data_IF_649520545942
#
_entry.id   IF_649520545942
#
_cell.length_a   1.000
_cell.length_b   1.000
_cell.length_c   1.000
_cell.angle_alpha   90.00
_cell.angle_beta   90.00
_cell.angle_gamma   90.00
#
_symmetry.space_group_name_H-M   'P 1'
#
loop_
_entity.id
_entity.type
_entity.pdbx_description
1 polymer ?
#
# COMPACT_ATOMS: atom_id res chain seq x y z
N UNK A 1 19.74 -8.71 -11.13
CA UNK A 1 18.35 -8.09 -10.13
C UNK A 1 19.14 -6.90 -10.70
N UNK A 2 18.77 -5.25 -11.26
CA UNK A 2 19.39 -4.47 -11.99
C UNK A 2 19.10 -3.87 -10.32
N UNK A 3 20.16 -3.13 -10.05
CA UNK A 3 20.59 -1.59 -9.03
C UNK A 3 20.25 -0.90 -9.41
N UNK A 4 19.58 0.03 -8.80
CA UNK A 4 18.85 1.56 -8.25
C UNK A 4 20.11 2.20 -9.91
N UNK A 5 20.97 2.11 -9.85
CA UNK A 5 22.72 3.15 -10.70
C UNK A 5 21.62 2.56 -11.99
N UNK A 6 21.32 1.37 -12.67
CA UNK A 6 20.56 0.91 -13.65
C UNK A 6 19.01 1.13 -14.17
N UNK A 7 18.59 1.58 -12.91
CA UNK A 7 16.75 2.04 -13.06
C UNK A 7 16.68 3.31 -13.19
N UNK A 8 16.35 3.63 -14.34
CA UNK A 8 16.15 5.24 -15.30
C UNK A 8 14.58 4.92 -15.44
N UNK A 9 14.37 6.72 -15.91
CA UNK A 9 13.02 6.91 -16.35
C UNK A 9 12.32 6.18 -17.53
N UNK A 10 13.72 5.92 -18.47
CA UNK A 10 13.75 5.70 -19.78
C UNK A 10 13.62 3.89 -19.75
N UNK A 11 14.29 3.59 -18.66
CA UNK A 11 14.07 1.88 -18.62
C UNK A 11 12.76 1.34 -17.92
N UNK A 12 12.41 2.04 -17.12
CA UNK A 12 10.75 2.02 -16.36
C UNK A 12 9.43 2.00 -17.80
N UNK A 13 9.79 3.14 -18.73
CA UNK A 13 8.85 3.27 -19.44
C UNK A 13 9.08 2.04 -20.35
N UNK A 14 9.82 2.01 -20.86
CA UNK A 14 10.02 0.76 -22.11
C UNK A 14 9.99 -0.69 -21.10
N UNK A 15 9.34 -0.87 -19.87
CA UNK A 15 9.07 -2.06 -19.29
C UNK A 15 7.65 -1.33 -18.64
N UNK A 16 6.91 -0.66 -18.65
CA UNK A 16 5.84 -0.41 -17.66
C UNK A 16 4.61 0.16 -19.04
N UNK A 17 5.06 0.94 -19.61
CA UNK A 17 3.98 1.74 -20.86
C UNK A 17 3.35 2.38 -20.27
N UNK A 18 3.59 3.50 -18.80
CA UNK A 18 2.89 4.45 -18.76
C UNK A 18 1.34 4.69 -19.58
N UNK A 19 0.04 4.78 -18.92
CA UNK A 19 -0.81 5.32 -20.06
C UNK A 19 -1.31 6.57 -19.57
N UNK A 20 -1.21 6.80 -18.23
CA UNK A 20 -1.13 8.33 -17.63
C UNK A 20 -0.13 9.05 -17.56
N UNK A 21 -0.40 10.29 -17.67
CA UNK A 21 0.75 11.48 -17.50
C UNK A 21 1.10 11.95 -16.05
N UNK A 22 1.47 13.10 -16.02
CA UNK A 22 1.82 13.77 -14.43
C UNK A 22 0.90 14.41 -13.74
N UNK A 23 0.10 14.35 -14.43
CA UNK A 23 -1.09 15.42 -13.76
C UNK A 23 -1.15 15.41 -12.19
N UNK A 24 -0.90 13.73 -12.07
CA UNK A 24 -1.30 13.77 -10.46
C UNK A 24 -0.11 14.01 -9.46
N UNK A 25 0.89 14.00 -10.42
CA UNK A 25 2.50 14.31 -9.76
C UNK A 25 1.71 15.74 -9.29
N UNK A 26 1.55 16.86 -10.61
CA UNK A 26 0.96 18.17 -9.95
C UNK A 26 0.19 18.45 -9.01
N UNK A 27 -1.06 17.64 -8.74
CA UNK A 27 -1.80 17.58 -7.97
C UNK A 27 -1.58 17.47 -6.46
N UNK A 28 -0.71 16.05 -6.60
CA UNK A 28 0.31 15.74 -5.14
C UNK A 28 1.33 16.72 -4.76
N UNK A 29 2.05 17.41 -5.62
CA UNK A 29 3.24 18.31 -4.99
C UNK A 29 2.94 20.07 -4.72
N UNK A 30 1.63 20.07 -5.68
CA UNK A 30 1.00 21.38 -5.13
C UNK A 30 -0.22 22.02 -4.42
N UNK A 31 -0.81 20.16 -3.90
CA UNK A 31 -1.54 20.77 -3.16
C UNK A 31 -1.13 21.12 -1.96
N UNK A 32 -2.28 22.20 -1.33
CA UNK A 32 -2.05 22.65 -0.12
C UNK A 32 -2.89 22.01 1.28
N UNK A 33 -2.25 21.33 1.91
CA UNK A 33 -3.05 20.77 2.88
C UNK A 33 -3.80 21.67 3.93
N UNK A 34 -4.94 21.64 4.39
CA UNK A 34 -5.28 22.87 5.44
C UNK A 34 -4.98 22.23 6.90
N UNK A 35 -4.83 23.32 7.81
CA UNK A 35 -4.68 22.96 9.05
C UNK A 35 -5.42 21.91 9.69
N UNK A 36 -4.86 21.48 10.67
CA UNK A 36 -6.15 19.97 10.89
C UNK A 36 -6.32 19.34 10.55
N UNK A 37 -5.54 18.89 9.15
CA UNK A 37 -6.40 18.12 8.27
C UNK A 37 -4.95 17.00 7.46
N UNK A 38 -5.35 15.92 6.91
CA UNK A 38 -4.10 14.91 6.10
C UNK A 38 -4.75 14.63 4.92
N UNK A 39 -4.04 14.99 4.16
CA UNK A 39 -4.56 14.92 2.51
C UNK A 39 -3.92 13.64 1.86
N UNK A 40 -4.39 12.16 1.39
CA UNK A 40 -3.97 10.85 0.83
C UNK A 40 -4.28 10.91 -0.21
N UNK A 41 -3.57 10.19 -1.38
CA UNK A 41 -3.92 9.50 -2.54
C UNK A 41 -3.53 7.93 -2.56
N UNK A 42 -4.64 7.67 -3.17
CA UNK A 42 -4.12 6.09 -3.50
C UNK A 42 -3.71 5.68 -4.63
N UNK A 43 -2.55 5.20 -4.54
CA UNK A 43 -1.77 5.29 -5.71
C UNK A 43 -1.72 3.89 -6.49
N UNK A 44 -2.41 2.81 -6.22
CA UNK A 44 -3.13 1.64 -6.71
C UNK A 44 -2.00 0.54 -5.84
N UNK A 45 -2.74 -0.90 -5.46
CA UNK A 45 -2.25 -2.33 -4.99
C UNK A 45 -2.75 -1.37 -3.38
N UNK A 46 -1.52 -1.12 -2.51
CA UNK A 46 -1.47 -1.16 -1.23
C UNK A 46 -0.95 1.06 -0.69
N UNK A 47 -0.38 0.80 -1.92
CA UNK A 47 0.31 2.55 -2.36
C UNK A 47 -0.43 3.67 -2.08
N UNK A 48 0.13 4.14 -1.15
CA UNK A 48 -0.63 5.46 -0.28
C UNK A 48 0.55 6.83 -0.51
N UNK A 49 -0.06 7.82 -0.74
CA UNK A 49 0.83 8.81 -0.73
C UNK A 49 0.06 10.09 0.27
N UNK A 50 0.98 10.27 1.50
CA UNK A 50 0.16 11.42 2.83
C UNK A 50 1.35 12.48 2.38
N UNK A 51 0.05 13.61 2.65
CA UNK A 51 0.70 15.09 2.91
C UNK A 51 0.11 15.61 4.20
N UNK A 52 0.72 16.64 4.32
CA UNK A 52 0.33 17.19 6.02
C UNK A 52 0.38 18.79 5.88
N UNK A 53 -0.26 19.48 6.65
CA UNK A 53 0.11 20.64 6.70
C UNK A 53 1.38 21.38 7.02
N UNK A 54 1.94 21.15 7.20
CA UNK A 54 3.45 21.03 7.01
C UNK A 54 4.24 20.74 6.33
N UNK A 55 3.71 20.20 5.14
CA UNK A 55 4.26 19.74 4.28
C UNK A 55 4.96 18.71 4.44
N UNK A 56 4.97 17.77 5.06
CA UNK A 56 5.29 16.19 5.05
C UNK A 56 4.53 15.47 4.07
N UNK A 57 5.73 14.78 3.20
CA UNK A 57 5.40 14.34 2.18
C UNK A 57 5.83 12.64 2.49
N UNK A 58 4.90 11.42 2.56
CA UNK A 58 5.49 10.10 3.35
C UNK A 58 4.17 9.49 2.11
N UNK A 59 5.69 8.48 1.60
CA UNK A 59 4.80 7.12 0.96
C UNK A 59 5.20 6.01 1.52
N UNK A 60 4.02 5.25 1.57
CA UNK A 60 3.96 3.69 2.06
C UNK A 60 3.69 2.63 0.78
N UNK A 61 4.38 1.72 0.49
CA UNK A 61 4.18 0.60 -0.37
C UNK A 61 4.07 1.18 -2.05
N UNK A 62 4.68 1.89 -2.03
CA UNK A 62 4.65 2.63 -3.44
C UNK A 62 5.01 1.55 -4.32
N UNK A 63 4.17 1.01 -5.39
CA UNK A 63 4.81 0.10 -6.22
C UNK A 63 4.73 0.28 -7.40
N UNK A 64 5.54 0.51 -8.58
CA UNK A 64 5.37 1.40 -10.15
C UNK A 64 5.56 -0.46 -11.23
N UNK A 65 5.48 -1.45 -10.44
CA UNK A 65 5.87 -2.71 -11.45
C UNK A 65 4.75 -2.99 -12.21
N UNK A 66 4.86 -3.91 -13.25
CA UNK A 66 3.95 -4.51 -14.33
C UNK A 66 3.28 -5.59 -13.47
N UNK A 67 4.54 -6.43 -12.42
CA UNK A 67 4.17 -7.66 -12.71
C UNK A 67 4.81 -8.46 -13.43
N UNK A 68 4.69 -9.65 -13.20
CA UNK A 68 5.24 -10.71 -14.34
C UNK A 68 4.42 -11.25 -14.88
N UNK A 69 4.76 -11.35 -16.08
CA UNK A 69 4.40 -12.69 -17.35
C UNK A 69 4.40 -14.07 -16.79
N UNK A 70 4.59 -14.68 -15.98
CA UNK A 70 4.52 -16.34 -15.95
C UNK A 70 3.89 -16.37 -17.18
N UNK A 71 4.99 -17.20 -17.92
CA UNK A 71 4.07 -18.07 -18.92
C UNK A 71 3.41 -19.61 -18.00
N UNK A 72 2.26 -20.00 -18.50
CA UNK A 72 1.54 -20.97 -17.80
C UNK A 72 1.97 -22.46 -18.23
N UNK A 73 3.29 -22.48 -18.86
CA UNK A 73 3.09 -24.01 -18.50
C UNK A 73 4.10 -24.54 -18.19
N UNK A 74 4.67 -24.23 -16.66
CA UNK A 74 5.78 -24.47 -15.42
C UNK A 74 4.52 -24.82 -14.22
N UNK A 75 5.22 -25.23 -13.49
CA UNK A 75 4.45 -25.74 -12.22
C UNK A 75 5.13 -24.57 -11.03
N UNK A 76 4.26 -23.98 -9.99
CA UNK A 76 5.34 -23.20 -9.47
C UNK A 76 6.18 -23.86 -8.57
N UNK A 77 7.64 -22.88 -8.23
CA UNK A 77 8.66 -23.90 -7.90
C UNK A 77 8.42 -23.81 -6.35
N UNK A 78 8.99 -24.87 -5.45
CA UNK A 78 9.12 -25.39 -4.32
C UNK A 78 9.46 -23.74 -3.65
N UNK A 79 8.89 -23.38 -2.43
CA UNK A 79 9.42 -21.78 -1.88
C UNK A 79 8.22 -21.03 -2.51
N UNK A 80 8.20 -21.04 -3.77
CA UNK A 80 6.79 -19.78 -4.35
C UNK A 80 5.87 -20.00 -2.89
N UNK A 81 5.55 -18.64 -2.63
CA UNK A 81 4.65 -18.44 -1.36
C UNK A 81 2.98 -19.02 -1.90
N UNK A 82 2.90 -19.19 -2.91
CA UNK A 82 1.59 -19.58 -3.64
C UNK A 82 1.56 -21.30 -3.61
N UNK A 83 2.53 -21.91 -4.20
CA UNK A 83 2.87 -23.21 -3.63
C UNK A 83 2.81 -23.85 -2.33
N UNK A 84 3.51 -22.77 -1.55
CA UNK A 84 3.61 -23.22 0.02
C UNK A 84 1.94 -22.96 0.75
N UNK A 85 1.12 -21.99 0.48
CA UNK A 85 -0.11 -22.26 0.93
C UNK A 85 -0.83 -23.31 -0.03
N UNK A 86 -0.94 -23.43 -1.22
CA UNK A 86 -1.79 -24.17 -1.71
C UNK A 86 -1.54 -25.33 -2.36
N UNK A 87 -0.32 -25.57 -2.49
CA UNK A 87 0.56 -26.67 -3.46
C UNK A 87 1.00 -26.26 -4.71
N UNK A 88 1.65 -26.83 -5.28
CA UNK A 88 1.97 -26.61 -6.43
C UNK A 88 0.82 -26.81 -7.50
N UNK A 89 0.82 -25.66 -8.53
CA UNK A 89 0.00 -25.23 -9.00
C UNK A 89 0.29 -25.06 -11.10
N UNK A 90 -0.11 -24.58 -11.72
CA UNK A 90 0.38 -24.49 -12.91
C UNK A 90 0.96 -22.99 -13.03
N UNK A 91 1.68 -21.94 -12.93
CA UNK A 91 1.64 -20.68 -12.64
C UNK A 91 0.81 -19.79 -13.70
N UNK A 92 0.33 -18.75 -13.21
CA UNK A 92 -0.55 -17.82 -13.66
C UNK A 92 -0.12 -16.60 -13.67
N UNK A 93 -0.56 -16.08 -14.84
CA UNK A 93 -0.18 -14.46 -15.39
C UNK A 93 -0.15 -13.67 -14.23
N UNK A 94 0.43 -13.23 -13.40
CA UNK A 94 0.23 -12.07 -12.11
C UNK A 94 0.65 -10.75 -12.60
N UNK A 95 -0.06 -10.38 -13.45
CA UNK A 95 0.52 -8.73 -14.23
C UNK A 95 -0.65 -8.03 -13.76
N UNK A 96 -0.13 -6.75 -13.75
CA UNK A 96 -0.99 -5.68 -12.94
C UNK A 96 -2.31 -5.16 -13.92
N UNK A 97 -3.56 -4.94 -13.54
CA UNK A 97 -4.55 -4.55 -14.46
C UNK A 97 -4.82 -3.36 -13.86
N UNK A 98 -3.97 -2.34 -13.43
CA UNK A 98 -4.83 -0.63 -13.59
C UNK A 98 -3.09 -0.59 -14.13
N UNK A 99 -3.73 0.75 -14.74
CA UNK A 99 -2.60 1.96 -15.39
C UNK A 99 -1.97 2.28 -14.19
N UNK A 100 -0.44 3.15 -14.65
CA UNK A 100 -0.09 3.94 -13.71
C UNK A 100 -0.87 5.09 -13.62
N UNK A 101 -0.62 5.69 -12.16
CA UNK A 101 -1.75 6.97 -12.47
C UNK A 101 -0.75 8.27 -12.00
N UNK A 102 1.06 7.78 -12.18
CA UNK A 102 2.02 8.50 -11.76
C UNK A 102 3.21 8.63 -12.49
N UNK A 103 3.93 9.52 -12.65
CA UNK A 103 5.55 9.06 -13.14
C UNK A 103 6.26 9.20 -11.98
N UNK A 104 6.78 7.93 -11.39
CA UNK A 104 7.62 7.85 -10.01
C UNK A 104 9.02 8.88 -10.26
N UNK A 105 9.50 9.44 -11.73
CA UNK A 105 10.72 10.27 -11.74
C UNK A 105 10.19 11.40 -11.53
N UNK A 106 9.06 12.05 -11.65
CA UNK A 106 8.72 13.56 -11.96
C UNK A 106 8.55 14.30 -10.43
N UNK A 107 8.20 13.41 -9.56
CA UNK A 107 8.19 13.91 -8.16
C UNK A 107 9.35 14.71 -7.79
N UNK A 108 9.65 15.85 -7.35
CA UNK A 108 10.48 16.69 -6.68
C UNK A 108 10.49 16.38 -4.95
N UNK A 109 9.87 15.95 -4.43
CA UNK A 109 10.11 15.70 -3.15
C UNK A 109 9.10 14.64 -2.75
N UNK A 110 9.76 13.97 -1.35
CA UNK A 110 9.36 12.90 -0.72
C UNK A 110 10.25 13.19 1.02
N UNK A 111 9.39 12.80 2.06
CA UNK A 111 10.54 13.01 2.98
C UNK A 111 10.38 11.61 4.13
N UNK A 112 10.02 11.04 3.44
CA UNK A 112 10.11 9.74 3.58
C UNK A 112 9.44 8.18 2.71
N UNK A 113 10.07 7.42 2.30
CA UNK A 113 9.76 5.89 2.22
C UNK A 113 9.86 4.54 2.91
N UNK A 114 8.60 4.55 3.38
CA UNK A 114 7.71 3.25 3.77
C UNK A 114 7.83 1.83 3.22
N UNK A 115 7.82 0.84 3.78
CA UNK A 115 7.07 -0.43 3.28
C UNK A 115 6.97 -1.18 4.29
N UNK A 116 5.58 -1.58 4.21
CA UNK A 116 5.19 -2.85 4.90
C UNK A 116 5.49 -4.05 5.43
N UNK A 117 5.88 -4.56 4.10
CA UNK A 117 6.68 -5.88 3.85
C UNK A 117 7.71 -5.82 2.65
N UNK A 118 7.93 -6.88 2.47
CA UNK A 118 9.17 -6.89 1.25
C UNK A 118 8.52 -7.66 -0.10
N UNK A 119 7.46 -8.58 -0.16
CA UNK A 119 7.10 -8.22 -1.55
C UNK A 119 7.19 -7.33 -2.52
N UNK A 120 7.01 -7.95 -3.52
CA UNK A 120 7.41 -7.38 -4.83
C UNK A 120 6.11 -5.48 -5.30
N UNK A 121 4.81 -5.93 -4.39
CA UNK A 121 4.12 -5.31 -4.83
C UNK A 121 4.28 -4.45 -3.95
N UNK A 122 5.13 -4.35 -2.86
CA UNK A 122 4.71 -3.14 -1.82
C UNK A 122 6.28 -2.85 -1.89
N UNK A 123 6.75 -2.49 -2.86
CA UNK A 123 8.90 -1.93 -3.13
C UNK A 123 8.57 -1.44 -4.50
N UNK A 124 8.78 -0.72 -4.23
CA UNK A 124 9.53 -0.03 -5.97
C UNK A 124 11.36 0.02 -6.12
N UNK A 125 11.75 -0.68 -6.91
CA UNK A 125 13.00 0.04 -7.29
C UNK A 125 13.18 1.34 -8.10
N UNK A 126 12.40 1.37 -8.92
CA UNK A 126 11.80 2.86 -10.03
C UNK A 126 12.26 3.70 -8.89
N UNK A 127 10.78 3.86 -7.55
CA UNK A 127 10.86 5.07 -7.13
C UNK A 127 12.23 5.00 -5.66
N UNK A 128 12.92 4.14 -5.20
CA UNK A 128 13.81 3.92 -5.06
C UNK A 128 14.81 4.57 -5.34
N UNK A 129 15.25 4.32 -6.65
CA UNK A 129 16.40 5.32 -7.79
C UNK A 129 16.43 6.18 -7.56
N UNK A 130 15.12 6.97 -7.77
CA UNK A 130 14.42 8.25 -8.59
C UNK A 130 14.74 8.49 -6.95
N UNK A 131 14.71 8.55 -5.71
CA UNK A 131 14.76 9.45 -4.76
C UNK A 131 16.10 9.18 -4.04
N UNK A 132 16.61 8.60 -4.32
CA UNK A 132 18.56 8.49 -4.30
C UNK A 132 19.16 9.34 -5.11
N UNK A 133 18.97 9.09 -6.22
CA UNK A 133 19.78 9.56 -7.69
C UNK A 133 19.42 10.98 -8.09
N UNK A 134 17.98 11.84 -7.30
CA UNK A 134 17.70 12.84 -7.54
C UNK A 134 18.59 13.74 -6.70
N UNK A 135 18.97 13.18 -5.27
CA UNK A 135 19.50 13.19 -4.10
C UNK A 135 18.55 14.35 -3.57
N UNK A 136 17.18 13.76 -3.20
CA UNK A 136 16.01 14.50 -2.42
C UNK A 136 16.33 13.98 -0.93
N UNK A 137 15.69 15.40 -0.12
CA UNK A 137 16.17 15.56 1.19
C UNK A 137 15.33 15.98 2.10
N UNK A 138 15.22 15.57 3.46
CA UNK A 138 13.61 15.58 4.16
C UNK A 138 15.40 16.86 5.41
N UNK A 139 14.23 17.36 6.16
CA UNK A 139 14.29 18.34 7.59
C UNK A 139 14.20 16.78 8.92
N UNK A 140 15.49 16.62 9.48
CA UNK A 140 14.80 16.23 11.25
C UNK A 140 14.21 17.11 11.44
N UNK A 141 13.97 16.05 12.89
CA UNK A 141 13.09 16.71 14.43
C UNK A 141 14.38 17.87 14.96
N UNK A 142 15.52 17.80 14.29
CA UNK A 142 16.26 18.80 14.85
C UNK A 142 16.55 20.01 14.27
N UNK A 143 15.73 19.70 12.66
CA UNK A 143 16.14 20.90 11.94
C UNK A 143 17.06 20.76 11.01
N UNK A 144 17.82 19.17 11.00
CA UNK A 144 19.33 19.59 10.34
C UNK A 144 18.29 18.70 8.98
N UNK A 145 19.17 19.19 7.92
CA UNK A 145 18.81 18.39 6.42
C UNK A 145 19.18 17.53 6.28
N UNK A 146 18.74 15.90 5.86
CA UNK A 146 19.42 14.97 5.75
C UNK A 146 18.56 14.19 4.25
N UNK A 147 19.15 13.35 4.31
CA UNK A 147 19.12 12.26 2.97
C UNK A 147 17.86 11.51 3.31
N UNK A 148 16.61 11.75 2.18
CA UNK A 148 15.38 10.86 2.90
C UNK A 148 15.11 9.45 3.21
N UNK A 149 15.49 9.09 4.39
CA UNK A 149 15.04 7.56 5.25
C UNK A 149 14.23 6.87 4.35
N UNK A 150 14.41 5.79 4.44
CA UNK A 150 13.71 4.32 3.39
C UNK A 150 13.79 3.52 5.51
N UNK A 151 11.86 3.37 5.36
CA UNK A 151 11.97 3.06 6.92
C UNK A 151 10.78 1.76 6.80
N UNK A 152 11.61 0.61 7.09
CA UNK A 152 10.65 -0.57 6.76
C UNK A 152 10.74 -1.95 7.70
N UNK A 153 10.51 -2.93 7.99
CA UNK A 153 10.88 -4.30 8.34
C UNK A 153 12.44 -4.71 8.56
N UNK A 154 13.37 -5.18 8.78
CA UNK A 154 14.76 -6.17 7.95
C UNK A 154 14.69 -6.40 6.49
N UNK A 155 13.86 -7.36 6.58
CA UNK A 155 13.93 -7.79 5.10
C UNK A 155 13.35 -6.34 3.50
N UNK A 156 12.61 -5.54 4.42
CA UNK A 156 12.53 -4.92 3.34
C UNK A 156 14.08 -3.74 3.19
N UNK A 157 14.70 -3.63 4.25
CA UNK A 157 15.79 -3.15 4.47
C UNK A 157 16.91 -3.50 3.71
N UNK A 158 17.24 -4.98 3.95
CA UNK A 158 17.78 -6.02 3.08
C UNK A 158 18.04 -5.63 1.22
N UNK A 159 16.12 -5.97 1.22
CA UNK A 159 16.23 -5.54 -0.28
C UNK A 159 16.68 -4.50 -0.65
N UNK A 160 16.34 -3.19 -0.29
CA UNK A 160 17.14 -1.53 -0.50
C UNK A 160 18.51 -1.56 -0.56
N UNK A 161 19.23 -2.56 0.59
CA UNK A 161 20.45 -2.23 0.50
C UNK A 161 20.72 -3.07 -0.70
N UNK A 162 20.22 -4.28 -1.03
CA UNK A 162 20.87 -5.19 -2.47
C UNK A 162 20.39 -4.14 -3.47
N UNK A 163 19.44 -3.62 -3.78
CA UNK A 163 19.07 -2.44 -4.87
C UNK A 163 20.00 -0.98 -4.85
N UNK A 164 20.70 -0.94 -3.92
CA UNK A 164 22.07 0.28 -3.97
C UNK A 164 21.97 1.16 -3.22
N UNK A 165 20.53 0.96 -2.35
CA UNK A 165 20.04 2.28 -1.57
C UNK A 165 21.05 2.26 -0.13
N UNK A 166 21.49 4.11 -0.22
CA UNK A 166 22.62 3.92 0.71
C UNK A 166 22.37 3.06 2.38
N UNK A 167 23.18 2.45 3.17
CA UNK A 167 22.88 2.22 4.80
C UNK A 167 22.12 3.13 5.40
N UNK A 168 22.86 4.63 5.42
CA UNK A 168 22.87 5.69 6.12
C UNK A 168 21.77 6.14 6.02
N UNK A 169 20.61 5.62 4.87
CA UNK A 169 19.25 6.06 4.50
C UNK A 169 18.15 4.84 5.18
N UNK A 170 18.52 4.18 5.68
CA UNK A 170 17.91 2.65 5.99
C UNK A 170 17.73 2.75 7.06
N UNK A 171 15.95 3.16 7.87
CA UNK A 171 16.11 3.04 9.07
C UNK A 171 15.39 1.15 9.19
N UNK A 172 15.81 0.46 10.07
CA UNK A 172 15.08 -1.16 10.34
C UNK A 172 14.21 -0.31 11.32
N UNK A 173 12.72 -1.24 11.24
CA UNK A 173 11.95 -0.95 11.86
C UNK A 173 11.42 -1.94 12.53
N UNK A 174 10.42 -2.45 13.80
CA UNK A 174 9.99 -3.47 14.29
C UNK A 174 8.70 -3.05 15.27
N UNK A 175 7.91 -4.06 15.89
CA UNK A 175 6.48 -3.76 16.60
C UNK A 175 7.18 -2.96 17.48
N UNK A 176 6.17 -1.98 17.59
CA UNK A 176 7.03 -0.97 18.93
C UNK A 176 7.84 0.60 19.27
N UNK A 177 8.44 0.44 17.91
CA UNK A 177 9.28 1.27 17.06
C UNK A 177 8.31 2.70 16.44
N UNK A 178 9.15 3.59 17.33
CA UNK A 178 8.84 5.19 16.52
C UNK A 178 9.45 5.89 15.87
N UNK A 179 8.92 6.50 14.82
CA UNK A 179 9.94 6.83 13.86
C UNK A 179 8.81 8.51 13.72
N UNK A 180 9.96 9.46 14.17
CA UNK A 180 9.07 11.06 13.43
C UNK A 180 9.50 11.40 12.51
N UNK A 181 8.74 12.13 11.29
CA UNK A 181 8.94 12.88 10.11
C UNK A 181 8.65 14.12 10.08
N UNK A 182 8.77 14.78 10.03
CA UNK A 182 8.25 16.41 10.81
C UNK A 182 7.21 16.52 11.38
N UNK A 183 5.95 16.36 11.50
CA UNK A 183 4.83 16.32 12.02
C UNK A 183 3.73 15.10 11.91
N UNK A 184 5.01 14.30 11.51
CA UNK A 184 3.97 12.89 11.62
C UNK A 184 4.96 11.93 12.54
N UNK A 185 4.24 11.46 13.26
CA UNK A 185 4.89 10.35 14.47
C UNK A 185 4.21 8.83 13.48
N UNK A 186 4.89 8.17 13.16
CA UNK A 186 5.14 6.80 12.63
C UNK A 186 5.23 5.75 13.66
N UNK A 187 4.12 4.69 14.11
CA UNK A 187 4.16 4.09 15.02
C UNK A 187 4.06 2.40 14.15
N UNK A 188 5.25 1.55 14.39
CA UNK A 188 5.33 0.15 13.84
C UNK A 188 4.63 -0.66 15.08
N UNK A 189 3.58 -1.38 14.17
CA UNK A 189 2.90 -2.61 14.60
C UNK A 189 2.84 -3.82 14.41
N UNK A 190 2.32 -4.99 15.14
CA UNK A 190 1.96 -6.31 14.82
C UNK A 190 1.71 -6.30 13.55
N UNK A 191 2.22 -6.80 12.53
CA UNK A 191 1.45 -7.19 11.30
C UNK A 191 0.86 -8.78 11.08
N UNK A 192 -0.05 -8.80 10.44
CA UNK A 192 -0.96 -10.38 10.48
C UNK A 192 -0.79 -11.01 9.09
N UNK A 193 0.02 -10.45 8.67
CA UNK A 193 0.41 -11.58 6.95
C UNK A 193 1.25 -12.39 7.14
N UNK A 194 0.46 -13.31 7.11
CA UNK A 194 0.40 -14.69 6.94
C UNK A 194 1.33 -14.97 5.52
N UNK A 195 1.26 -14.22 4.55
CA UNK A 195 2.06 -14.60 3.08
C UNK A 195 3.53 -13.88 3.14
N UNK A 196 3.84 -13.52 4.18
CA UNK A 196 5.32 -13.34 4.87
C UNK A 196 5.92 -14.32 5.33
N UNK A 197 4.91 -15.42 6.59
CA UNK A 197 5.73 -16.39 6.87
C UNK A 197 5.84 -17.73 6.10
N UNK A 198 5.04 -17.69 4.95
CA UNK A 198 5.20 -18.60 4.09
C UNK A 198 5.99 -18.41 3.02
N UNK A 199 6.41 -17.00 2.68
CA UNK A 199 7.16 -16.82 1.79
C UNK A 199 8.72 -16.85 2.20
N UNK A 200 9.40 -17.93 1.42
CA UNK A 200 11.09 -18.26 1.39
C UNK A 200 11.75 -17.04 0.63
N UNK A 201 12.42 -16.50 1.29
CA UNK A 201 14.08 -15.88 0.12
C UNK A 201 14.07 -16.66 -1.40
N UNK A 202 13.25 -16.96 -1.89
CA UNK A 202 13.08 -18.13 -3.23
C UNK A 202 13.55 -17.75 -4.28
N UNK A 203 14.64 -17.07 -4.48
CA UNK A 203 15.19 -16.64 -5.75
C UNK A 203 16.97 -16.62 -5.14
N UNK A 204 16.94 -17.43 -4.78
CA UNK A 204 18.20 -17.91 -3.95
C UNK A 204 18.69 -19.45 -3.73
N UNK A 205 19.98 -19.88 -3.87
CA UNK A 205 20.42 -20.86 -2.69
C UNK A 205 19.94 -21.36 -1.26
N UNK A 206 19.82 -20.30 -0.42
CA UNK A 206 19.45 -19.72 0.68
C UNK A 206 18.21 -19.70 1.25
N UNK A 207 17.75 -20.82 0.67
CA UNK A 207 15.95 -21.15 0.63
C UNK A 207 15.99 -22.17 2.28
N UNK A 208 15.22 -21.11 2.90
CA UNK A 208 14.88 -21.22 4.38
C UNK A 208 13.46 -22.34 4.03
N UNK A 209 14.33 -23.63 4.92
CA UNK A 209 13.07 -24.82 4.53
C UNK A 209 12.18 -24.45 5.63
N UNK A 210 10.94 -24.67 5.06
CA UNK A 210 9.59 -24.57 6.28
C UNK A 210 9.73 -25.49 7.25
N UNK A 211 10.12 -25.31 8.20
CA UNK A 211 10.90 -26.72 8.90
C UNK A 211 9.92 -27.18 10.13
N UNK A 212 8.00 -26.74 9.84
CA UNK A 212 7.06 -26.66 10.46
C UNK A 212 7.02 -26.03 11.81
N UNK A 213 8.22 -25.57 12.00
CA UNK A 213 8.51 -24.44 13.54
C UNK A 213 7.58 -23.30 12.98
N UNK A 214 7.07 -22.38 14.11
CA UNK A 214 6.70 -21.12 14.12
C UNK A 214 7.45 -20.43 13.57
N UNK A 215 6.95 -19.37 12.76
CA UNK A 215 8.45 -18.52 12.51
C UNK A 215 8.39 -17.74 13.75
N UNK A 216 9.59 -17.36 14.28
CA UNK A 216 10.32 -16.18 14.80
C UNK A 216 10.27 -14.91 14.83
N UNK A 217 10.06 -14.98 13.23
CA UNK A 217 10.98 -14.10 12.43
C UNK A 217 9.55 -12.79 11.87
N UNK A 218 8.71 -12.60 12.28
CA UNK A 218 7.43 -12.29 11.49
C UNK A 218 8.02 -10.67 12.07
N UNK A 219 8.26 -10.10 13.27
CA UNK A 219 8.56 -8.90 13.04
C UNK A 219 9.51 -8.08 12.62
N UNK A 220 11.06 -8.93 11.49
CA UNK A 220 11.95 -9.23 10.98
C UNK A 220 11.17 -8.70 9.33
N UNK A 221 10.19 -9.13 9.11
CA UNK A 221 9.46 -9.39 7.61
C UNK A 221 8.38 -8.39 7.80
N UNK A 222 7.66 -8.39 8.51
CA UNK A 222 6.21 -6.95 8.45
C UNK A 222 5.97 -6.83 9.31
N UNK A 223 5.32 -5.01 9.49
CA UNK A 223 4.92 -4.32 10.11
C UNK A 223 3.64 -3.60 9.70
N UNK A 224 2.66 -3.30 10.43
CA UNK A 224 1.87 -2.31 10.29
C UNK A 224 1.76 -1.35 10.42
N UNK A 225 1.47 0.22 10.19
CA UNK A 225 1.81 1.35 10.25
C UNK A 225 0.69 1.61 11.11
N UNK A 226 0.54 2.81 12.26
CA UNK A 226 0.09 3.89 12.10
C UNK A 226 1.28 5.26 12.47
N UNK A 227 0.21 6.08 11.86
CA UNK A 227 0.32 7.38 10.83
C UNK A 227 -0.19 8.61 11.97
N UNK A 228 -0.10 9.04 12.93
CA UNK A 228 -0.21 10.53 13.75
C UNK A 228 -0.04 11.59 13.29
N UNK A 229 -1.23 11.58 12.72
CA UNK A 229 -1.25 13.61 12.02
C UNK A 229 -1.94 14.34 12.40
N UNK A 230 -1.59 15.55 11.97
CA UNK A 230 -2.03 17.24 12.58
C UNK A 230 -4.16 16.78 12.45
N UNK A 231 -4.15 16.16 11.25
CA UNK A 231 -5.11 15.31 10.49
C UNK A 231 -6.34 14.28 11.54
N UNK A 232 -5.68 13.30 11.92
CA UNK A 232 -6.12 12.34 12.21
C UNK A 232 -4.64 10.72 12.60
N UNK A 233 -5.39 9.73 12.62
CA UNK A 233 -4.64 8.92 13.08
C UNK A 233 -5.00 7.76 11.76
N UNK A 234 -3.92 7.46 10.58
CA UNK A 234 -3.75 6.85 9.84
C UNK A 234 -3.58 5.19 9.83
N UNK A 235 -4.31 4.23 9.90
CA UNK A 235 -3.56 2.89 10.36
C UNK A 235 -3.35 2.10 8.84
N UNK A 236 -2.43 1.72 8.77
CA UNK A 236 -2.48 1.14 7.24
C UNK A 236 -1.80 -0.60 7.58
N UNK A 237 -2.90 -1.62 6.95
CA UNK A 237 -2.48 -2.79 7.49
C UNK A 237 -1.17 -3.67 6.58
N UNK A 238 -1.14 -2.76 5.81
CA UNK A 238 -0.36 -3.93 4.70
C UNK A 238 -0.92 -4.94 4.33
N UNK A 239 -0.41 -5.94 3.74
CA UNK A 239 -1.07 -7.11 3.76
C UNK A 239 -1.75 -7.97 4.64
N UNK A 240 -1.96 -7.50 5.81
CA UNK A 240 -2.37 -8.33 7.15
C UNK A 240 -4.15 -9.01 6.71
N UNK A 241 -4.02 -10.25 7.15
CA UNK A 241 -4.96 -10.95 7.28
C UNK A 241 -5.54 -10.43 8.33
N UNK A 242 -6.93 -10.99 8.74
CA UNK A 242 -7.83 -10.74 9.47
C UNK A 242 -7.05 -11.54 10.62
N UNK A 243 -7.34 -11.15 11.97
CA UNK A 243 -6.82 -10.99 13.27
C UNK A 243 -7.55 -10.41 14.22
N UNK A 244 -8.46 -11.41 15.30
CA UNK A 244 -8.97 -10.62 16.70
C UNK A 244 -7.89 -9.81 16.99
N UNK A 245 -6.39 -10.02 16.71
CA UNK A 245 -5.64 -9.10 17.49
C UNK A 245 -5.74 -7.19 17.25
N UNK A 246 -6.35 -7.31 16.37
CA UNK A 246 -6.53 -5.89 15.34
C UNK A 246 -7.15 -5.20 16.82
N UNK A 247 -8.31 -5.58 17.73
CA UNK A 247 -8.46 -4.88 19.05
C UNK A 247 -7.40 -4.58 19.83
N UNK A 248 -6.67 -5.12 19.96
CA UNK A 248 -5.49 -4.72 20.74
C UNK A 248 -5.27 -3.48 20.02
N UNK A 249 -4.62 -3.70 18.56
CA UNK A 249 -4.31 -1.71 18.22
C UNK A 249 -5.62 -1.14 18.41
N UNK A 250 -6.98 -1.14 18.57
CA UNK A 250 -8.00 -0.38 18.46
C UNK A 250 -8.14 0.02 20.31
N UNK A 251 -7.54 -0.56 21.37
CA UNK A 251 -7.30 -0.02 22.31
C UNK A 251 -6.11 0.65 23.17
N UNK A 252 -5.58 0.03 22.46
CA UNK A 252 -4.20 1.11 22.93
C UNK A 252 -4.22 2.45 21.48
N UNK A 253 -4.66 2.44 20.63
CA UNK A 253 -4.79 3.44 20.33
C UNK A 253 -5.97 3.83 19.19
N UNK A 254 -6.06 5.11 18.95
CA UNK A 254 -7.43 5.77 18.44
C UNK A 254 -6.94 5.63 17.11
N UNK A 255 -8.19 5.13 16.06
CA UNK A 255 -7.56 4.97 14.95
C UNK A 255 -8.47 5.93 13.96
N UNK A 256 -8.41 6.96 13.12
CA UNK A 256 -9.31 7.79 12.23
C UNK A 256 -9.43 6.55 10.81
N UNK A 257 -8.74 6.70 10.49
CA UNK A 257 -9.24 6.07 8.95
C UNK A 257 -7.88 4.56 8.75
N UNK A 258 -8.90 3.53 8.56
CA UNK A 258 -7.84 2.11 8.57
C UNK A 258 -7.79 1.24 7.22
N UNK A 259 -6.46 1.49 6.49
CA UNK A 259 -6.41 1.13 5.05
C UNK A 259 -6.47 -0.54 5.39
N UNK A 260 -7.77 -1.47 4.29
CA UNK A 260 -7.22 -2.88 4.54
C UNK A 260 -7.19 -3.61 3.33
N UNK A 261 -5.86 -4.27 3.10
CA UNK A 261 -6.01 -5.30 2.46
C UNK A 261 -6.91 -6.37 2.13
N UNK A 262 -7.81 -5.67 1.03
CA UNK A 262 -9.08 -6.98 0.55
C UNK A 262 -8.39 -7.28 -0.51
N UNK A 263 -9.09 -8.36 -1.65
CA UNK A 263 -9.28 -9.03 -2.71
C UNK A 263 -9.76 -10.32 -2.73
N UNK A 264 -10.13 -10.88 -3.83
CA UNK A 264 -10.44 -12.08 -4.10
C UNK A 264 -9.69 -13.03 -3.84
N UNK A 265 -9.79 -14.36 -2.99
CA UNK A 265 -9.04 -15.20 -2.89
C UNK A 265 -8.83 -16.47 -3.62
N UNK A 266 -7.61 -17.00 -4.78
CA UNK A 266 -8.39 -18.51 -5.36
C UNK A 266 -8.54 -19.47 -4.41
N UNK A 267 -8.96 -20.57 -5.26
CA UNK A 267 -9.61 -21.60 -4.45
C UNK A 267 -8.24 -22.53 -3.65
N UNK A 268 -8.95 -22.34 -2.43
CA UNK A 268 -7.74 -23.15 -1.33
C UNK A 268 -6.83 -22.15 -0.92
N UNK A 269 -6.87 -20.76 -0.87
CA UNK A 269 -6.01 -19.67 -0.60
C UNK A 269 -6.56 -18.25 -0.04
N UNK A 270 -6.53 -18.21 1.14
CA UNK A 270 -6.70 -16.70 1.46
C UNK A 270 -5.22 -16.00 1.37
N UNK A 271 -5.16 -14.97 0.68
CA UNK A 271 -3.82 -14.07 0.13
C UNK A 271 -4.38 -12.40 0.95
N UNK A 272 -6.01 -12.01 1.03
CA UNK A 272 -6.39 -11.36 1.32
C UNK A 272 -7.63 -10.87 2.41
N UNK A 273 -7.73 -9.78 2.95
CA UNK A 273 -9.13 -9.91 3.47
C UNK A 273 -10.20 -10.18 2.56
N UNK A 274 -11.43 -10.43 3.32
CA UNK A 274 -12.37 -10.95 2.22
C UNK A 274 -13.42 -9.63 2.76
N UNK A 275 -14.65 -9.64 2.22
CA UNK A 275 -15.28 -8.41 2.21
C UNK A 275 -15.78 -8.02 4.02
N UNK A 276 -16.13 -9.48 4.41
CA UNK A 276 -16.66 -9.25 5.93
C UNK A 276 -15.44 -9.16 6.90
N UNK A 277 -14.22 -9.73 6.49
CA UNK A 277 -12.76 -9.41 7.12
C UNK A 277 -12.27 -8.18 7.47
N UNK A 278 -13.00 -7.28 6.46
CA UNK A 278 -12.66 -5.75 6.07
C UNK A 278 -13.81 -5.18 7.05
N UNK A 279 -14.61 -4.93 7.86
CA UNK A 279 -15.51 -5.09 8.51
C UNK A 279 -15.19 -5.31 9.47
N UNK A 280 -15.39 -6.31 10.10
CA UNK A 280 -14.46 -7.11 11.62
C UNK A 280 -12.90 -6.36 11.90
N UNK A 281 -12.23 -5.68 10.85
CA UNK A 281 -10.83 -5.58 11.46
C UNK A 281 -11.10 -3.71 11.37
N UNK A 282 -12.38 -3.48 10.97
CA UNK A 282 -13.17 -1.91 11.35
C UNK A 282 -13.08 -1.65 12.81
N UNK A 283 -14.72 -2.96 13.18
CA UNK A 283 -14.79 -2.97 14.24
C UNK A 283 -13.79 -3.60 15.29
N UNK A 284 -12.78 -4.49 15.04
CA UNK A 284 -11.90 -4.63 15.79
C UNK A 284 -10.59 -3.28 16.27
N UNK A 285 -10.53 -2.44 15.35
CA UNK A 285 -9.81 -1.14 15.42
C UNK A 285 -10.66 -0.27 15.74
N UNK A 286 -11.87 -0.41 16.19
CA UNK A 286 -12.47 1.28 16.82
C UNK A 286 -12.73 2.26 15.71
N UNK A 287 -12.19 2.05 14.39
CA UNK A 287 -11.62 3.15 13.62
C UNK A 287 -13.50 4.19 12.94
N UNK A 288 -13.02 5.09 12.40
CA UNK A 288 -14.08 6.02 11.75
C UNK A 288 -14.66 5.69 10.50
N UNK A 289 -13.83 5.49 9.76
CA UNK A 289 -13.55 5.26 8.41
C UNK A 289 -12.75 4.20 8.40
N UNK A 290 -12.97 3.28 7.06
CA UNK A 290 -12.43 2.06 6.75
C UNK A 290 -12.37 2.01 5.14
N UNK A 291 -11.19 1.73 4.54
CA UNK A 291 -10.93 2.16 3.32
C UNK A 291 -10.17 0.53 2.53
N UNK A 292 -10.81 -0.15 1.63
CA UNK A 292 -10.44 -1.27 1.11
C UNK A 292 -9.47 -0.81 0.03
N UNK A 293 -8.09 -1.32 0.15
CA UNK A 293 -6.98 -1.37 -0.90
C UNK A 293 -6.89 -2.51 -1.18
N UNK A 294 -5.71 -2.76 -2.65
CA UNK A 294 -5.35 -3.86 -3.05
C UNK A 294 -5.70 -4.77 -3.90
N UNK A 295 -7.58 -4.38 -4.15
CA UNK A 295 -8.30 -5.16 -4.87
C UNK A 295 -8.50 -5.06 -6.34
N UNK A 296 -7.30 -4.13 -6.80
CA UNK A 296 -7.31 -3.76 -7.74
C UNK A 296 -6.36 -3.81 -8.67
N UNK A 297 -5.18 -4.73 -8.02
CA UNK A 297 -3.82 -4.50 -9.01
C UNK A 297 -3.70 -5.33 -9.91
N UNK A 298 -4.21 -6.74 -9.64
CA UNK A 298 -3.83 -7.98 -10.05
C UNK A 298 -5.41 -8.69 -10.58
N UNK A 299 -5.13 -8.99 -12.16
CA UNK A 299 -5.86 -9.63 -13.00
C UNK A 299 -6.56 -10.82 -12.27
N UNK A 300 -5.63 -11.72 -11.28
CA UNK A 300 -6.20 -12.55 -10.62
C UNK A 300 -6.54 -12.61 -9.07
N UNK A 301 -6.84 -11.67 -8.92
CA UNK A 301 -7.51 -11.11 -7.58
C UNK A 301 -8.24 -9.61 -7.82
N UNK A 302 -8.72 -9.44 -8.66
CA UNK A 302 -9.73 -8.65 -8.40
C UNK A 302 -11.17 -9.11 -7.54
N UNK A 303 -11.10 -8.05 -6.71
CA UNK A 303 -12.66 -8.40 -5.54
C UNK A 303 -13.92 -7.07 -6.39
N UNK A 304 -14.77 -7.02 -5.94
CA UNK A 304 -16.40 -6.07 -6.15
C UNK A 304 -16.42 -5.63 -4.85
N UNK A 305 -16.14 -4.10 -4.17
CA UNK A 305 -16.53 -3.63 -3.54
C UNK A 305 -17.80 -3.56 -3.08
N UNK A 306 -18.28 -3.85 -3.98
CA UNK A 306 -20.13 -3.91 -3.65
C UNK A 306 -20.51 -4.38 -2.99
N UNK A 307 -19.65 -5.87 -2.70
CA UNK A 307 -19.89 -6.67 -1.30
C UNK A 307 -20.04 -6.46 0.29
N UNK A 308 -18.79 -5.49 0.21
CA UNK A 308 -18.26 -4.54 1.31
C UNK A 308 -19.52 -4.02 1.62
N UNK A 309 -20.39 -2.99 0.59
CA UNK A 309 -20.91 -1.89 0.88
C UNK A 309 -22.78 -2.12 1.02
N UNK A 310 -22.57 -3.71 0.54
CA UNK A 310 -23.89 -4.50 0.45
C UNK A 310 -23.73 -5.14 1.98
N UNK A 311 -23.04 -5.85 2.72
CA UNK A 311 -23.07 -6.34 3.87
C UNK A 311 -22.96 -5.32 5.03
N UNK A 312 -22.14 -3.95 4.67
CA UNK A 312 -22.07 -3.14 6.12
C UNK A 312 -23.26 -2.66 6.02
N UNK A 313 -24.44 -2.59 4.46
CA UNK A 313 -25.90 -1.99 4.46
C UNK A 313 -26.89 -3.05 5.65
N UNK A 314 -26.19 -4.02 4.99
CA UNK A 314 -26.90 -5.08 5.76
C UNK A 314 -26.82 -5.07 7.18
N UNK A 315 -25.88 -5.26 7.93
CA UNK A 315 -25.11 -5.53 8.99
C UNK A 315 -25.20 -4.15 10.26
N UNK A 316 -24.81 -3.03 9.53
CA UNK A 316 -24.80 -1.68 9.96
C UNK A 316 -25.70 -1.61 11.37
N UNK A 317 -26.71 -1.82 11.23
CA UNK A 317 -27.97 -1.41 12.43
C UNK A 317 -27.95 -2.45 13.41
N UNK A 318 -27.61 -3.63 13.32
CA UNK A 318 -27.96 -4.69 14.28
C UNK A 318 -26.27 -4.89 14.34
N UNK A 319 -25.28 -4.36 14.16
CA UNK A 319 -23.99 -4.70 15.04
C UNK A 319 -23.30 -2.91 15.33
N UNK A 320 -24.78 -2.51 15.48
CA UNK A 320 -23.94 -0.76 15.55
C UNK A 320 -23.07 0.04 15.31
N UNK A 321 -22.68 -0.27 14.02
CA UNK A 321 -21.53 -0.02 13.30
C UNK A 321 -20.88 1.50 13.94
N UNK A 322 -19.73 1.80 14.30
CA UNK A 322 -19.33 3.40 14.53
C UNK A 322 -18.70 4.02 13.12
N UNK A 323 -18.27 3.45 12.79
CA UNK A 323 -17.65 3.37 11.00
C UNK A 323 -18.33 3.08 9.91
N UNK A 324 -18.00 3.53 9.10
CA UNK A 324 -18.08 3.10 7.21
C UNK A 324 -17.10 3.38 6.36
N UNK A 325 -17.24 2.19 5.45
CA UNK A 325 -16.49 2.29 4.35
C UNK A 325 -16.47 3.29 3.37
N UNK A 326 -15.30 3.48 2.83
CA UNK A 326 -14.94 5.00 1.76
C UNK A 326 -14.40 3.94 0.63
N UNK A 327 -15.25 4.16 -0.16
CA UNK A 327 -14.62 3.33 -1.90
C UNK A 327 -14.21 4.12 -2.86
N UNK A 328 -12.88 3.74 -2.69
CA UNK A 328 -11.68 4.53 -3.25
C UNK A 328 -11.63 4.33 -5.16
N UNK A 329 -11.07 5.47 -5.95
CA UNK A 329 -10.53 5.12 -7.40
C UNK A 329 -9.36 5.63 -7.11
N UNK A 330 -7.82 4.56 -8.03
CA UNK A 330 -6.87 4.83 -8.01
C UNK A 330 -6.61 6.06 -8.58
N UNK A 331 -5.60 6.90 -7.78
CA UNK A 331 -5.11 8.27 -8.26
C UNK A 331 -6.56 9.17 -7.40
N UNK A 332 -7.05 8.59 -6.87
CA UNK A 332 -8.13 9.82 -6.17
C UNK A 332 -7.21 10.58 -4.94
N UNK A 333 -8.06 11.21 -4.12
CA UNK A 333 -7.35 11.68 -3.46
C UNK A 333 -8.62 12.11 -2.20
N UNK A 334 -8.16 11.42 -0.99
CA UNK A 334 -8.84 12.30 0.55
C UNK A 334 -8.62 12.62 1.47
N UNK A 335 -9.20 13.65 1.96
CA UNK A 335 -8.54 14.78 2.77
C UNK A 335 -9.46 14.50 4.06
N UNK A 336 -9.13 14.37 5.18
CA UNK A 336 -8.92 13.68 6.40
C UNK A 336 -9.18 14.56 7.82
N UNK A 337 -10.11 15.25 8.46
CA UNK A 337 -11.57 14.83 8.39
C UNK A 337 -12.54 15.45 7.57
N UNK A 338 -12.00 16.95 6.74
CA UNK A 338 -13.04 17.51 5.99
C UNK A 338 -13.67 15.96 5.16
N UNK A 339 -13.19 15.49 4.45
CA UNK A 339 -14.06 14.39 3.78
C UNK A 339 -14.36 13.09 4.30
N UNK A 340 -14.43 13.30 5.79
CA UNK A 340 -14.69 12.25 6.55
C UNK A 340 -15.82 11.45 6.65
N UNK A 341 -17.10 11.75 5.54
CA UNK A 341 -18.39 11.73 6.01
C UNK A 341 -18.57 11.12 4.03
N UNK A 342 -17.42 10.92 3.06
CA UNK A 342 -17.62 10.55 2.09
C UNK A 342 -17.48 8.77 2.10
N UNK A 343 -18.38 8.39 1.49
CA UNK A 343 -18.34 7.04 1.12
C UNK A 343 -18.08 6.42 -0.38
N UNK A 344 -17.93 7.61 -1.16
CA UNK A 344 -17.03 7.18 -2.36
C UNK A 344 -16.20 8.55 -3.00
N UNK A 345 -15.24 7.77 -4.24
CA UNK A 345 -14.47 9.08 -4.54
C UNK A 345 -14.57 8.16 -5.88
N UNK A 346 -15.30 9.18 -7.10
CA UNK A 346 -14.90 8.80 -8.57
C UNK A 346 -14.01 10.08 -9.28
N UNK A 347 -13.42 9.95 -10.37
CA UNK A 347 -12.71 10.71 -11.01
C UNK A 347 -13.95 11.45 -11.75
N UNK A 348 -13.97 12.70 -11.57
CA UNK A 348 -14.51 14.04 -12.41
C UNK A 348 -13.79 13.25 -14.20
N UNK A 349 -14.28 13.04 -14.50
CA UNK A 349 -14.46 12.70 -16.04
C UNK A 349 -15.48 13.94 -17.03
N UNK A 350 -14.17 15.20 -17.35
CA UNK A 350 -14.71 16.60 -17.95
C UNK A 350 -15.30 15.92 -19.01
N UNK A 351 -15.34 15.01 -19.69
CA UNK A 351 -16.26 14.45 -20.67
C UNK A 351 -17.55 14.59 -20.40
N UNK A 352 -17.30 13.67 -19.18
CA UNK A 352 -19.16 13.37 -18.50
C UNK A 352 -19.93 14.35 -17.78
N UNK A 353 -18.93 15.14 -17.36
CA UNK A 353 -20.11 16.54 -16.96
C UNK A 353 -20.41 17.16 -17.56
N UNK A 354 -20.14 17.49 -19.28
CA UNK A 354 -20.57 17.77 -20.00
C UNK A 354 -22.57 17.48 -20.47
N UNK A 355 -22.66 16.42 -20.08
CA UNK A 355 -23.71 15.68 -20.36
C UNK A 355 -24.58 15.80 -19.04
N UNK A 356 -26.07 15.80 -19.67
CA UNK A 356 -26.74 15.40 -18.62
C UNK A 356 -27.07 14.06 -17.90
N UNK A 357 -26.91 12.95 -18.59
CA UNK A 357 -26.65 11.23 -18.43
C UNK A 357 -25.60 10.82 -19.30
N UNK A 358 -24.39 11.31 -17.80
CA UNK A 358 -22.90 10.69 -18.11
C UNK A 358 -22.58 8.64 -18.50
N UNK A 359 -23.50 8.10 -17.46
CA UNK A 359 -23.75 7.29 -17.43
C UNK A 359 -24.40 6.15 -18.66
N UNK A 360 -24.37 7.01 -20.08
CA UNK A 360 -25.12 6.74 -21.55
C UNK A 360 -23.78 6.75 -22.26
N UNK A 361 -23.12 7.59 -22.15
CA UNK A 361 -21.57 7.79 -22.92
C UNK A 361 -20.90 6.00 -23.25
N UNK A 362 -21.02 6.50 -24.53
CA UNK A 362 -20.62 4.64 -24.52
C UNK A 362 -19.01 4.46 -24.39
N UNK A 363 -18.17 5.47 -24.06
CA UNK A 363 -16.65 5.23 -23.71
C UNK A 363 -17.05 4.90 -22.39
N UNK A 364 -16.94 3.88 -21.84
CA UNK A 364 -16.40 3.73 -20.37
C UNK A 364 -15.07 3.43 -20.21
N UNK A 365 -14.44 4.50 -20.22
CA UNK A 365 -12.81 4.13 -19.83
C UNK A 365 -12.90 2.93 -18.57
N UNK A 366 -12.28 1.68 -19.04
CA UNK A 366 -12.66 0.40 -17.83
C UNK A 366 -11.21 0.63 -16.65
N UNK A 367 -11.35 2.22 -16.43
CA UNK A 367 -10.52 2.33 -15.25
C UNK A 367 -11.10 2.23 -14.07
#
# INVERSE_FOLDING_TARGET
MATIDEITRETWMRNSFPEWGTWLNEDIENRKVPDGNVTMWWLGCTGIWLKTPADANITIDLWTGNGKRTHGDGLMQPGHQMANMCGSRLMQPNLRNIPFVFDPFSFKKVDAVLATHYHQDHMSPEWASHVVNSGMTTTDTKGKTIPVPFIGPKKCVEIWKKWGVPEDRCITVKPGDVVKVKDVEIVCLDSFDRTCIVTTDSTGPDREELTGKCPTDMDEKAVNYLLKTPGGNIYHSGDSHFSIYFAKHGKDYDVDVAFGSFGENPIGMQDKMTSIDILRMAENLQCKVVVPIHWDVWTNFQADCEEIRLLYDFKKERNEYKFHPFFWQVGGSYTYPQDKDKVYFHHQRGFEDCFDHPQNIPYRSCL
#
